data_IF_081174159338
#
_entry.id   IF_081174159338
#
_cell.length_a   1.000
_cell.length_b   1.000
_cell.length_c   1.000
_cell.angle_alpha   90.00
_cell.angle_beta   90.00
_cell.angle_gamma   90.00
#
_symmetry.space_group_name_H-M   'P 1'
#
loop_
_entity.id
_entity.type
_entity.pdbx_description
1 polymer ?
#
# COMPACT_ATOMS: atom_id res chain seq x y z
N UNK A 1 2.93 -6.14 -10.51
CA UNK A 1 1.93 -7.15 -9.32
C UNK A 1 2.12 -6.08 -8.48
N UNK A 2 1.08 -5.89 -7.59
CA UNK A 2 1.25 -5.18 -6.39
C UNK A 2 0.73 -6.27 -5.25
N UNK A 3 1.38 -6.07 -4.50
CA UNK A 3 1.29 -6.44 -2.55
C UNK A 3 0.80 -5.39 -1.50
N UNK A 4 0.72 -5.91 -0.34
CA UNK A 4 1.14 -4.93 0.87
C UNK A 4 1.63 -6.19 1.62
N UNK A 5 2.68 -5.71 2.24
CA UNK A 5 3.55 -6.43 3.51
C UNK A 5 3.52 -5.55 4.38
N UNK A 6 3.36 -6.54 5.43
CA UNK A 6 3.62 -6.10 7.21
C UNK A 6 5.07 -6.94 7.53
N UNK A 7 6.01 -5.67 7.29
CA UNK A 7 7.32 -5.18 8.18
C UNK A 7 7.47 -5.34 9.28
N UNK A 8 8.21 -6.70 10.38
CA UNK A 8 7.55 -5.93 11.74
C UNK A 8 9.68 -5.80 11.61
N UNK A 9 10.13 -4.55 11.83
CA UNK A 9 11.14 -3.73 11.77
C UNK A 9 11.25 -3.56 13.24
N UNK A 10 12.51 -3.14 13.60
CA UNK A 10 12.65 -2.81 15.42
C UNK A 10 11.88 -1.69 16.04
N UNK A 11 11.31 -0.95 14.82
CA UNK A 11 10.42 0.37 15.60
C UNK A 11 9.14 0.09 15.55
N UNK A 12 8.89 -1.41 15.46
CA UNK A 12 7.59 -1.89 14.95
C UNK A 12 7.48 -2.24 14.09
N UNK A 13 5.95 -2.59 13.50
CA UNK A 13 5.21 -3.04 12.35
C UNK A 13 4.83 -1.83 11.62
N UNK A 14 5.49 -2.07 10.37
CA UNK A 14 5.39 -1.25 9.03
C UNK A 14 4.38 -2.32 8.24
N UNK A 15 3.68 -0.84 7.62
CA UNK A 15 2.85 -1.38 5.81
C UNK A 15 3.87 -0.98 5.04
N UNK A 16 4.00 -1.96 4.29
CA UNK A 16 4.74 -1.43 2.95
C UNK A 16 3.80 -2.01 1.65
N UNK A 17 3.54 -1.23 0.84
CA UNK A 17 3.01 -1.57 -0.41
C UNK A 17 4.13 -1.52 -1.53
N UNK A 18 4.20 -3.10 -1.44
CA UNK A 18 5.33 -3.02 -2.59
C UNK A 18 4.83 -3.42 -4.56
N UNK A 19 5.90 -2.65 -5.29
CA UNK A 19 5.24 -3.05 -6.62
C UNK A 19 5.96 -3.57 -7.30
N UNK A 20 6.10 -4.81 -8.17
CA UNK A 20 6.83 -5.36 -8.84
C UNK A 20 6.78 -5.06 -10.50
N UNK A 21 7.58 -3.84 -11.03
CA UNK A 21 7.34 -3.73 -12.36
C UNK A 21 8.55 -4.90 -13.21
N UNK A 22 8.05 -5.65 -13.89
CA UNK A 22 8.96 -6.22 -14.87
C UNK A 22 9.53 -5.76 -16.00
N UNK A 23 10.42 -5.68 -16.17
CA UNK A 23 11.43 -4.89 -17.27
C UNK A 23 11.82 -5.62 -18.63
N UNK A 24 10.92 -5.30 -19.56
CA UNK A 24 10.86 -6.13 -20.51
C UNK A 24 12.04 -5.72 -21.61
N UNK A 25 12.64 -6.37 -22.31
CA UNK A 25 13.95 -5.82 -23.34
C UNK A 25 13.67 -5.32 -24.82
N UNK A 26 13.81 -4.38 -25.47
CA UNK A 26 13.55 -4.01 -26.51
C UNK A 26 12.38 -4.50 -27.20
N UNK A 27 11.32 -4.43 -26.71
CA UNK A 27 9.97 -4.65 -27.16
C UNK A 27 9.86 -6.21 -26.89
N UNK A 28 10.39 -6.97 -26.49
CA UNK A 28 9.89 -7.99 -26.48
C UNK A 28 9.35 -8.42 -25.06
N UNK A 29 8.11 -9.00 -24.83
CA UNK A 29 7.50 -9.19 -24.01
C UNK A 29 8.02 -10.05 -23.04
N UNK A 30 8.96 -11.24 -23.86
CA UNK A 30 9.30 -12.94 -23.63
C UNK A 30 10.33 -12.53 -22.94
N UNK A 31 11.36 -11.39 -23.00
CA UNK A 31 12.30 -11.02 -22.69
C UNK A 31 12.35 -10.60 -21.25
N UNK A 32 12.59 -11.33 -20.32
CA UNK A 32 13.31 -10.10 -18.99
C UNK A 32 14.41 -10.00 -18.78
N UNK A 33 14.65 -8.29 -18.92
CA UNK A 33 15.57 -8.10 -18.67
C UNK A 33 16.17 -7.88 -17.14
N UNK A 34 14.81 -7.67 -16.21
CA UNK A 34 15.24 -7.66 -14.74
C UNK A 34 14.19 -7.31 -13.99
N UNK A 35 13.78 -7.03 -12.89
CA UNK A 35 12.53 -6.56 -12.16
C UNK A 35 12.88 -4.97 -11.35
N UNK A 36 12.24 -4.09 -11.44
CA UNK A 36 12.11 -2.67 -10.57
C UNK A 36 11.01 -3.08 -9.25
N UNK A 37 11.73 -2.94 -8.45
CA UNK A 37 10.89 -3.53 -7.02
C UNK A 37 10.56 -2.01 -6.55
N UNK A 38 9.11 -1.33 -6.35
CA UNK A 38 9.01 -0.31 -5.40
C UNK A 38 8.43 -0.36 -4.76
N UNK A 39 9.34 -0.21 -3.41
CA UNK A 39 8.54 -0.46 -1.49
C UNK A 39 8.01 0.83 -1.32
N UNK A 40 7.28 1.23 -1.12
CA UNK A 40 6.26 2.48 -0.39
C UNK A 40 5.54 2.53 0.99
N UNK A 41 6.34 2.81 2.13
CA UNK A 41 5.81 2.94 3.42
C UNK A 41 4.24 3.35 3.41
N UNK A 42 3.04 2.70 3.69
CA UNK A 42 1.85 3.52 4.06
C UNK A 42 1.30 3.40 5.37
N UNK A 43 1.82 2.87 6.31
CA UNK A 43 2.01 3.13 7.32
C UNK A 43 1.11 3.92 7.97
N UNK A 44 1.52 5.12 7.61
CA UNK A 44 0.79 6.26 7.90
C UNK A 44 -0.30 7.02 7.33
N UNK A 45 -0.08 5.97 6.32
CA UNK A 45 -2.02 6.51 5.55
C UNK A 45 -3.06 5.05 6.09
N UNK A 46 -2.18 4.30 6.55
CA UNK A 46 -3.62 3.43 6.60
C UNK A 46 -3.89 3.94 8.21
N UNK A 47 -2.87 4.64 9.28
CA UNK A 47 -3.51 4.97 10.52
C UNK A 47 -4.74 6.19 9.89
N UNK A 48 -4.31 7.20 9.19
CA UNK A 48 -5.25 7.68 9.15
C UNK A 48 -6.29 7.16 8.32
N UNK A 49 -6.54 6.26 7.40
CA UNK A 49 -7.89 5.92 6.99
C UNK A 49 -8.65 4.84 8.14
N UNK A 50 -7.71 4.11 8.83
CA UNK A 50 -8.44 3.90 10.15
C UNK A 50 -9.33 4.80 11.25
N UNK A 51 -8.06 5.66 10.84
CA UNK A 51 -8.56 7.02 12.08
C UNK A 51 -9.86 7.72 11.17
N UNK A 52 -9.51 7.98 10.24
CA UNK A 52 -10.96 8.58 9.43
C UNK A 52 -12.15 7.90 9.43
N UNK A 53 -11.87 6.69 9.14
CA UNK A 53 -13.04 5.71 9.22
C UNK A 53 -13.95 4.86 10.50
N UNK A 54 -12.98 5.33 11.74
CA UNK A 54 -13.63 5.28 13.42
C UNK A 54 -14.24 6.74 13.11
N UNK A 55 -13.74 7.35 13.14
CA UNK A 55 -14.94 9.04 12.75
C UNK A 55 -15.95 9.35 12.30
N UNK A 56 -15.60 8.58 10.93
CA UNK A 56 -16.95 8.23 10.34
C UNK A 56 -18.40 7.70 10.66
N UNK A 57 -17.87 6.20 11.43
CA UNK A 57 -18.64 5.20 12.15
C UNK A 57 -19.06 5.95 13.42
N UNK A 58 -18.61 6.62 13.95
CA UNK A 58 -19.19 7.88 14.94
C UNK A 58 -20.25 8.37 14.29
N UNK A 59 -20.27 8.82 13.46
CA UNK A 59 -20.75 9.97 12.60
C UNK A 59 -22.40 9.05 12.01
N UNK A 60 -22.21 7.84 12.28
CA UNK A 60 -23.55 6.69 12.11
C UNK A 60 -24.83 7.50 12.74
N UNK A 61 -24.11 7.41 13.98
CA UNK A 61 -24.79 7.86 16.03
C UNK A 61 -25.86 8.89 15.50
N UNK A 62 -25.04 10.40 14.45
CA UNK A 62 -25.37 11.84 14.20
C UNK A 62 -26.33 11.70 13.00
N UNK A 63 -25.61 11.31 11.73
CA UNK A 63 -27.02 11.25 10.68
C UNK A 63 -26.87 12.67 9.80
N UNK A 64 -25.49 12.64 9.59
CA UNK A 64 -25.63 13.64 8.08
C UNK A 64 -24.61 12.86 7.16
N UNK A 65 -24.78 12.85 5.73
CA UNK A 65 -24.43 12.20 4.56
C UNK A 65 -23.15 13.12 4.14
N UNK A 66 -21.74 12.22 3.53
CA UNK A 66 -20.68 12.57 2.53
C UNK A 66 -21.06 11.48 1.54
#
# INVERSE_FOLDING_TARGET
VRFEHIYEGPNGPRTYSITYLPDYGDGDVNVVNGVYVMGLDVTGQKELEESLARMAQYDQLTGLPN
#
